data_IF_368020824336
#
_entry.id   IF_368020824336
#
_cell.length_a   1.000
_cell.length_b   1.000
_cell.length_c   1.000
_cell.angle_alpha   90.00
_cell.angle_beta   90.00
_cell.angle_gamma   90.00
#
_symmetry.space_group_name_H-M   'P 1'
#
loop_
_entity.id
_entity.type
_entity.pdbx_description
1 polymer ?
#
# COMPACT_ATOMS: atom_id res chain seq x y z
N UNK A 1 2.72 12.35 8.68
CA UNK A 1 1.16 12.16 8.10
C UNK A 1 0.38 12.36 9.00
N UNK A 2 0.55 11.50 10.47
CA UNK A 2 0.17 10.76 11.44
C UNK A 2 -1.02 12.48 12.25
N UNK A 3 0.39 13.39 12.35
CA UNK A 3 -0.25 14.72 13.11
C UNK A 3 -1.64 15.43 12.08
N UNK A 4 -1.24 15.35 10.51
CA UNK A 4 -2.06 16.10 9.94
C UNK A 4 -3.69 15.12 9.71
N UNK A 5 -3.92 14.04 9.91
CA UNK A 5 -4.92 13.40 10.76
C UNK A 5 -5.31 14.07 12.18
N UNK A 6 -4.67 14.15 12.94
CA UNK A 6 -4.96 14.53 14.20
C UNK A 6 -5.55 15.63 14.22
N UNK A 7 -5.08 16.84 13.25
CA UNK A 7 -5.95 17.62 13.10
C UNK A 7 -6.75 18.17 12.49
N UNK A 8 -6.81 16.92 11.28
CA UNK A 8 -8.17 17.19 10.97
C UNK A 8 -9.27 16.45 11.29
N UNK A 9 -9.43 15.39 12.33
CA UNK A 9 -10.21 14.86 13.60
C UNK A 9 -10.22 15.19 14.56
N UNK A 10 -9.75 16.52 15.14
CA UNK A 10 -9.37 16.79 16.55
C UNK A 10 -9.34 18.72 16.27
N UNK A 11 -9.27 19.37 15.54
CA UNK A 11 -8.82 20.44 15.44
C UNK A 11 -7.68 21.17 15.61
N UNK A 12 -7.04 20.32 16.44
CA UNK A 12 -5.75 20.73 17.49
C UNK A 12 -4.78 20.36 17.24
N UNK A 13 -3.29 20.71 17.22
CA UNK A 13 -1.90 20.46 17.20
C UNK A 13 -1.66 20.25 18.60
N UNK A 14 -1.29 18.58 18.46
CA UNK A 14 -0.42 18.29 19.43
C UNK A 14 0.92 18.70 18.90
N UNK A 15 2.02 19.62 19.89
CA UNK A 15 3.01 20.06 19.77
C UNK A 15 4.01 18.46 20.39
N UNK A 16 3.80 17.87 20.93
CA UNK A 16 4.17 17.04 21.47
C UNK A 16 4.61 15.42 20.60
N UNK A 17 3.82 15.51 19.52
CA UNK A 17 3.41 14.69 18.99
C UNK A 17 4.37 14.70 17.25
N UNK A 18 4.27 16.22 16.67
CA UNK A 18 5.37 16.37 15.81
C UNK A 18 7.01 16.16 16.07
N UNK A 19 7.41 15.84 14.78
CA UNK A 19 8.74 15.17 14.75
C UNK A 19 9.18 15.28 13.09
N UNK A 20 10.97 15.84 13.41
CA UNK A 20 12.00 15.55 11.86
C UNK A 20 10.91 15.02 11.05
N UNK A 21 10.43 13.55 11.46
CA UNK A 21 9.96 13.05 10.06
C UNK A 21 8.52 13.21 9.51
N UNK A 22 8.20 14.67 10.30
CA UNK A 22 7.23 15.53 9.82
C UNK A 22 7.09 16.67 8.85
N UNK A 23 8.71 16.54 8.90
CA UNK A 23 8.86 18.09 8.03
C UNK A 23 9.32 17.63 6.52
N UNK A 24 8.63 18.10 5.51
CA UNK A 24 9.04 17.77 4.11
C UNK A 24 9.59 18.90 3.13
N UNK A 25 9.61 19.98 4.23
CA UNK A 25 10.83 21.18 2.99
C UNK A 25 12.09 21.02 3.46
N UNK A 26 12.75 20.37 2.28
CA UNK A 26 14.70 19.93 1.90
C UNK A 26 15.49 21.48 2.78
N UNK A 27 14.60 22.54 2.52
CA UNK A 27 15.73 23.48 3.45
C UNK A 27 15.92 23.22 4.97
N UNK A 28 14.46 23.15 5.35
CA UNK A 28 14.40 22.51 7.13
C UNK A 28 14.96 21.73 7.29
N UNK A 29 15.16 20.64 6.60
CA UNK A 29 16.02 19.35 6.91
C UNK A 29 17.14 19.52 6.89
N UNK A 30 17.99 20.10 5.93
CA UNK A 30 18.97 20.45 6.02
C UNK A 30 19.31 21.41 7.28
N UNK A 31 18.43 22.45 7.34
CA UNK A 31 18.71 23.50 8.72
C UNK A 31 18.97 22.16 9.89
N UNK A 32 17.41 21.24 10.06
CA UNK A 32 17.43 20.58 11.12
C UNK A 32 19.01 19.58 11.42
N UNK A 33 19.30 18.84 10.36
CA UNK A 33 20.54 17.92 10.09
C UNK A 33 21.96 19.21 10.80
N UNK A 34 21.97 20.29 10.27
CA UNK A 34 23.54 21.05 10.36
C UNK A 34 23.11 21.38 11.86
N UNK A 35 21.64 21.56 12.54
CA UNK A 35 21.82 22.08 14.02
C UNK A 35 21.90 21.15 14.63
N UNK A 36 21.19 19.75 14.25
CA UNK A 36 21.80 18.44 15.46
C UNK A 36 23.38 18.19 15.48
N UNK A 37 24.30 18.67 14.43
CA UNK A 37 25.86 18.54 14.60
C UNK A 37 26.47 19.49 15.01
N UNK A 38 25.95 21.12 14.49
CA UNK A 38 26.57 22.27 15.36
C UNK A 38 27.02 22.36 16.57
N UNK A 39 28.18 23.34 16.91
CA UNK A 39 28.70 23.46 17.87
C UNK A 39 27.95 24.75 18.52
N UNK A 40 28.56 25.48 19.77
CA UNK A 40 28.06 26.94 19.89
C UNK A 40 28.69 28.07 18.72
N UNK A 41 29.62 28.04 18.39
CA UNK A 41 30.14 28.78 17.20
C UNK A 41 28.86 28.37 15.56
N UNK A 42 28.88 27.33 15.62
CA UNK A 42 28.10 27.23 14.18
C UNK A 42 26.68 27.15 14.17
N UNK A 43 26.26 27.70 15.80
CA UNK A 43 25.09 27.52 15.70
C UNK A 43 24.38 29.16 15.82
N UNK A 44 25.64 30.04 16.36
CA UNK A 44 25.35 31.33 15.96
C UNK A 44 25.25 31.84 14.71
N UNK A 45 26.29 31.18 13.78
CA UNK A 45 26.32 31.25 12.40
C UNK A 45 24.79 31.10 11.23
N UNK A 46 23.78 30.34 11.95
CA UNK A 46 22.37 29.66 11.77
C UNK A 46 21.23 30.43 12.38
N UNK A 47 21.56 31.52 13.14
CA UNK A 47 21.02 32.21 14.19
C UNK A 47 19.78 32.75 13.16
N UNK A 48 19.99 33.43 10.99
CA UNK A 48 19.40 34.14 10.93
C UNK A 48 17.77 32.84 10.42
N UNK A 49 18.13 31.64 10.52
CA UNK A 49 17.33 30.46 9.90
C UNK A 49 16.51 29.78 10.92
N UNK A 50 17.35 30.16 12.09
CA UNK A 50 16.15 29.64 13.47
C UNK A 50 15.45 30.60 13.93
N UNK A 51 16.27 32.22 13.81
CA UNK A 51 14.98 33.00 14.32
C UNK A 51 13.67 32.94 13.31
N UNK A 52 14.41 32.98 11.59
CA UNK A 52 13.46 32.90 10.74
C UNK A 52 12.21 31.81 11.35
N UNK A 53 12.50 30.66 11.48
CA UNK A 53 11.51 29.68 12.02
C UNK A 53 11.09 30.09 13.56
N UNK A 54 10.87 31.42 14.27
CA UNK A 54 10.26 32.05 14.64
C UNK A 54 10.93 31.64 16.83
N UNK A 55 12.03 30.85 16.61
CA UNK A 55 12.37 30.42 18.09
C UNK A 55 13.36 31.97 18.48
N UNK A 56 13.19 32.11 19.91
CA UNK A 56 13.73 33.80 20.33
C UNK A 56 14.25 33.08 21.74
N UNK A 57 14.54 31.97 21.72
CA UNK A 57 15.66 31.82 23.30
C UNK A 57 17.06 31.91 22.89
N UNK A 58 17.68 31.98 23.80
CA UNK A 58 19.29 31.66 23.63
C UNK A 58 19.68 30.44 22.89
N UNK A 59 20.48 30.73 21.48
CA UNK A 59 21.02 29.78 21.11
C UNK A 59 22.41 28.98 21.56
N UNK A 60 22.16 28.20 22.59
CA UNK A 60 22.65 27.30 23.48
C UNK A 60 22.64 25.93 22.74
N UNK A 61 23.78 24.63 22.94
CA UNK A 61 24.00 23.46 22.91
C UNK A 61 22.97 22.55 23.96
N UNK A 62 22.68 23.70 24.92
CA UNK A 62 21.67 23.05 25.81
C UNK A 62 20.46 23.39 25.33
N UNK A 63 20.05 23.87 24.68
CA UNK A 63 18.59 24.13 24.39
C UNK A 63 18.49 23.43 22.98
N UNK A 64 19.05 23.18 22.38
CA UNK A 64 19.20 22.09 20.94
C UNK A 64 17.84 21.65 20.35
N UNK A 65 17.14 20.51 21.46
CA UNK A 65 16.41 20.46 21.76
C UNK A 65 15.02 21.07 21.09
N UNK A 66 14.54 22.24 21.88
CA UNK A 66 13.87 23.50 22.06
C UNK A 66 14.01 23.78 20.63
N UNK A 67 15.20 24.86 20.11
CA UNK A 67 15.54 25.20 19.03
C UNK A 67 15.08 23.91 17.44
N UNK A 68 15.11 22.61 17.41
CA UNK A 68 15.05 21.65 16.71
C UNK A 68 13.14 21.45 16.66
N UNK A 69 12.63 21.78 18.01
CA UNK A 69 11.25 21.57 17.68
C UNK A 69 10.36 22.99 17.79
N UNK A 70 11.32 24.48 17.54
CA UNK A 70 10.76 25.43 17.25
C UNK A 70 10.63 25.18 15.44
N UNK A 71 11.83 24.81 14.41
CA UNK A 71 12.32 24.16 13.38
C UNK A 71 11.19 23.31 12.57
N UNK A 72 10.93 22.44 13.95
CA UNK A 72 9.76 21.23 13.56
C UNK A 72 8.44 21.86 13.42
N UNK A 73 8.00 22.87 14.37
CA UNK A 73 6.74 23.34 14.54
C UNK A 73 6.73 24.15 13.23
N UNK A 74 7.50 25.25 12.92
CA UNK A 74 7.36 26.42 12.31
C UNK A 74 7.04 25.16 10.51
N UNK A 75 7.59 24.08 10.12
CA UNK A 75 7.53 23.40 9.02
C UNK A 75 5.58 22.78 9.21
N UNK A 76 5.53 22.74 10.37
CA UNK A 76 3.97 22.36 10.16
C UNK A 76 2.83 23.20 10.22
N UNK A 77 2.97 24.10 10.81
CA UNK A 77 2.25 25.60 10.99
C UNK A 77 1.98 26.27 9.72
N UNK A 78 2.87 26.23 9.05
CA UNK A 78 2.86 26.77 7.62
C UNK A 78 1.78 25.55 6.70
N UNK A 79 1.36 24.74 7.07
CA UNK A 79 0.19 24.03 6.00
C UNK A 79 -0.62 24.23 6.73
N UNK A 80 -1.25 24.57 8.12
CA UNK A 80 -2.29 24.68 8.88
C UNK A 80 -3.24 25.26 7.93
N UNK A 81 -3.01 26.79 6.95
CA UNK A 81 -4.57 27.11 6.28
C UNK A 81 -4.68 26.17 5.66
N UNK A 82 -3.72 25.17 4.77
CA UNK A 82 -4.47 24.58 3.72
C UNK A 82 -5.16 23.24 3.90
N UNK A 83 -4.73 22.31 5.35
CA UNK A 83 -5.70 21.57 6.32
C UNK A 83 -6.92 22.64 6.47
N UNK A 84 -6.97 23.57 7.16
CA UNK A 84 -8.36 24.13 7.58
C UNK A 84 -9.07 24.18 6.27
N UNK A 85 -8.66 24.76 5.93
CA UNK A 85 -9.10 25.35 3.84
C UNK A 85 -10.05 23.34 3.67
N UNK A 86 -9.17 22.52 3.74
CA UNK A 86 -10.02 21.33 3.53
C UNK A 86 -10.44 20.76 4.76
N UNK A 87 -10.52 20.98 5.54
CA UNK A 87 -11.25 20.67 6.57
C UNK A 87 -12.66 21.07 6.20
N UNK A 88 -13.11 22.74 5.99
CA UNK A 88 -14.27 23.30 5.23
C UNK A 88 -14.52 22.56 3.92
N UNK A 89 -13.65 22.07 3.28
CA UNK A 89 -14.31 21.31 1.67
C UNK A 89 -14.85 20.20 2.28
N UNK A 90 -14.06 19.59 3.48
CA UNK A 90 -15.15 17.99 3.74
C UNK A 90 -16.24 18.31 4.87
N UNK A 91 -16.25 19.62 5.19
CA UNK A 91 -17.66 20.09 6.06
C UNK A 91 -18.51 20.14 5.10
N UNK A 92 -18.61 20.18 4.09
CA UNK A 92 -19.58 20.98 2.48
C UNK A 92 -20.41 19.37 2.52
N UNK A 93 -19.70 18.69 2.32
CA UNK A 93 -20.00 17.18 2.38
C UNK A 93 -20.18 16.01 3.25
N UNK A 94 -20.54 17.11 4.68
CA UNK A 94 -20.97 16.34 5.93
C UNK A 94 -19.79 14.86 6.19
N UNK A 95 -18.83 15.02 5.64
CA UNK A 95 -17.51 14.13 5.73
C UNK A 95 -16.39 14.59 7.12
N UNK A 96 -16.42 16.01 7.33
CA UNK A 96 -16.21 16.30 8.38
C UNK A 96 -16.01 15.41 9.87
N UNK A 97 -17.97 15.97 9.74
CA UNK A 97 -18.25 15.26 11.33
C UNK A 97 -18.02 13.83 10.94
N UNK A 98 -18.26 12.94 10.00
CA UNK A 98 -17.90 11.62 10.41
C UNK A 98 -16.50 11.03 10.66
N UNK A 99 -15.60 12.04 9.97
CA UNK A 99 -13.90 11.43 9.98
C UNK A 99 -13.89 12.04 11.94
N UNK A 100 -14.71 13.18 12.69
CA UNK A 100 -14.96 13.85 13.65
C UNK A 100 -15.55 12.55 14.69
N UNK A 101 -16.50 12.06 14.37
CA UNK A 101 -17.40 10.56 14.98
C UNK A 101 -16.58 9.28 15.04
N UNK A 102 -15.96 8.99 14.12
CA UNK A 102 -15.10 7.54 13.94
C UNK A 102 -13.95 7.58 13.54
N UNK A 103 -13.23 8.14 14.29
CA UNK A 103 -11.72 8.72 13.87
C UNK A 103 -10.77 7.20 13.52
N UNK A 104 -10.62 6.17 14.12
CA UNK A 104 -10.29 4.88 14.00
C UNK A 104 -10.53 4.71 12.63
N UNK A 105 -11.71 4.77 12.14
CA UNK A 105 -12.13 3.75 10.84
C UNK A 105 -12.06 4.97 9.72
N UNK A 106 -11.60 6.62 9.70
CA UNK A 106 -11.43 7.03 8.69
C UNK A 106 -10.04 7.62 8.43
N UNK A 107 -8.77 7.14 9.40
CA UNK A 107 -7.09 7.44 9.32
C UNK A 107 -7.08 5.98 8.32
N UNK A 108 -7.34 5.15 8.20
CA UNK A 108 -6.61 4.27 7.02
C UNK A 108 -6.78 5.11 5.51
N UNK A 109 -7.96 6.09 5.37
CA UNK A 109 -7.89 6.72 4.20
C UNK A 109 -6.83 7.99 3.93
N UNK A 110 -6.60 8.65 5.14
CA UNK A 110 -5.73 9.98 5.06
C UNK A 110 -4.51 9.61 5.30
N UNK A 111 -3.84 8.01 5.72
CA UNK A 111 -3.06 8.16 6.35
C UNK A 111 -2.27 7.10 5.70
N UNK A 112 -1.05 7.05 4.77
CA UNK A 112 -0.82 5.80 4.27
C UNK A 112 -0.65 5.20 4.93
N UNK A 113 -0.34 3.79 4.62
CA UNK A 113 0.63 2.23 5.70
C UNK A 113 -0.76 2.02 6.25
N UNK A 114 -1.88 2.51 6.43
CA UNK A 114 -2.27 1.65 7.34
C UNK A 114 -3.60 0.92 7.28
N UNK A 115 -3.51 0.73 5.60
CA UNK A 115 -4.04 -0.44 5.23
C UNK A 115 -3.99 -1.79 5.47
N UNK A 116 -4.72 -2.83 6.23
CA UNK A 116 -3.68 -4.35 6.41
C UNK A 116 -3.51 -4.98 5.37
N UNK A 117 -2.53 -5.28 4.50
CA UNK A 117 -2.24 -5.78 3.46
C UNK A 117 -2.70 -7.19 3.72
N UNK A 118 -3.57 -7.69 2.49
CA UNK A 118 -3.98 -9.09 2.56
C UNK A 118 -3.08 -10.12 2.89
N UNK A 119 -2.95 -11.39 3.46
CA UNK A 119 -2.05 -12.12 3.43
C UNK A 119 -3.01 -13.85 2.54
N UNK A 120 -2.15 -14.14 2.22
CA UNK A 120 -2.68 -15.75 1.65
C UNK A 120 -3.63 -16.70 2.28
N UNK A 121 -3.70 -16.80 3.51
CA UNK A 121 -5.13 -16.98 4.49
C UNK A 121 -6.32 -15.91 4.23
N UNK A 122 -6.06 -15.22 4.26
CA UNK A 122 -7.34 -14.22 4.08
C UNK A 122 -7.89 -14.08 2.66
N UNK A 123 -6.88 -14.30 1.80
CA UNK A 123 -7.84 -14.51 -0.03
C UNK A 123 -7.95 -15.79 -0.51
N UNK A 124 -7.45 -16.54 0.03
CA UNK A 124 -7.68 -18.14 0.25
C UNK A 124 -9.21 -18.49 1.13
N UNK A 125 -9.60 -18.02 2.05
CA UNK A 125 -10.39 -18.17 2.90
C UNK A 125 -11.53 -17.34 2.57
N UNK A 126 -11.34 -16.08 0.99
CA UNK A 126 -12.53 -14.94 0.38
C UNK A 126 -13.17 -16.44 -0.79
N UNK A 127 -11.90 -17.08 -1.05
CA UNK A 127 -12.44 -17.50 -2.48
C UNK A 127 -13.62 -18.17 -2.28
N UNK A 128 -14.88 -18.11 -3.07
CA UNK A 128 -16.19 -18.99 -2.96
C UNK A 128 -16.15 -19.50 -4.09
N UNK A 129 -15.82 -20.92 -4.59
CA UNK A 129 -15.78 -21.41 -5.90
C UNK A 129 -17.62 -22.30 -6.44
N UNK A 130 -17.50 -21.42 -7.55
CA UNK A 130 -19.42 -21.97 -7.93
C UNK A 130 -18.95 -23.53 -8.47
N UNK A 131 -19.02 -24.42 -7.77
CA UNK A 131 -18.74 -25.60 -8.15
C UNK A 131 -19.97 -26.41 -9.01
N UNK A 132 -19.54 -27.48 -10.14
CA UNK A 132 -20.73 -28.02 -10.86
C UNK A 132 -20.70 -29.41 -9.92
N UNK A 133 -21.70 -30.25 -9.83
CA UNK A 133 -23.31 -31.04 -9.71
C UNK A 133 -21.57 -32.33 -8.89
N UNK A 134 -21.93 -32.44 -7.74
CA UNK A 134 -20.98 -34.19 -7.19
C UNK A 134 -21.14 -34.71 -7.93
N UNK A 135 -19.34 -35.54 -8.00
CA UNK A 135 -19.39 -36.25 -8.78
C UNK A 135 -19.11 -36.01 -10.41
N UNK A 136 -19.27 -35.02 -10.68
CA UNK A 136 -19.33 -34.55 -12.27
C UNK A 136 -17.78 -34.74 -12.52
N UNK A 137 -17.09 -35.27 -13.76
CA UNK A 137 -15.75 -34.93 -14.53
C UNK A 137 -15.77 -33.40 -14.40
N UNK A 138 -16.47 -32.08 -14.57
CA UNK A 138 -16.61 -30.74 -14.69
C UNK A 138 -16.05 -30.15 -13.00
N UNK A 139 -16.48 -31.06 -12.31
CA UNK A 139 -16.38 -30.68 -10.68
C UNK A 139 -14.81 -31.16 -10.47
N UNK A 140 -14.34 -32.41 -10.38
CA UNK A 140 -12.87 -33.03 -10.70
C UNK A 140 -12.25 -31.90 -11.42
N UNK A 141 -12.29 -31.47 -12.29
CA UNK A 141 -11.22 -30.21 -12.76
C UNK A 141 -10.97 -28.97 -12.62
N UNK A 142 -12.62 -28.33 -11.91
CA UNK A 142 -12.66 -27.16 -11.23
C UNK A 142 -12.35 -27.18 -9.73
N UNK A 143 -12.26 -28.26 -9.38
CA UNK A 143 -11.51 -28.48 -7.96
C UNK A 143 -9.74 -28.53 -8.12
N UNK A 144 -9.57 -29.11 -9.33
CA UNK A 144 -7.79 -28.81 -9.41
C UNK A 144 -7.42 -27.59 -9.49
N UNK A 145 -8.63 -27.07 -10.56
CA UNK A 145 -8.15 -25.26 -11.11
C UNK A 145 -7.83 -24.48 -9.45
N UNK A 146 -9.03 -25.00 -8.50
CA UNK A 146 -8.72 -23.80 -7.18
C UNK A 146 -7.62 -24.54 -6.44
N UNK A 147 -7.63 -25.17 -6.73
CA UNK A 147 -6.14 -26.18 -5.98
C UNK A 147 -4.57 -25.06 -6.47
N UNK A 148 -5.00 -25.41 -7.42
CA UNK A 148 -3.96 -24.58 -7.92
C UNK A 148 -4.20 -22.97 -7.74
N UNK A 149 -4.91 -22.19 -7.73
CA UNK A 149 -5.08 -21.22 -7.65
C UNK A 149 -4.64 -20.79 -6.17
N UNK A 150 -4.77 -21.87 -5.27
CA UNK A 150 -4.62 -21.72 -3.64
C UNK A 150 -2.66 -21.65 -3.93
N UNK A 151 -2.58 -23.10 -4.62
CA UNK A 151 -1.08 -22.89 -4.39
C UNK A 151 -0.49 -21.63 -5.38
N UNK A 152 -0.88 -21.07 -6.20
CA UNK A 152 -0.86 -19.75 -6.35
C UNK A 152 -0.36 -18.85 -5.89
N UNK A 153 -1.58 -18.35 -4.77
CA UNK A 153 -1.40 -17.82 -4.02
C UNK A 153 -0.69 -17.67 -2.51
N UNK A 154 -0.18 -19.14 -2.39
CA UNK A 154 0.23 -19.57 -1.42
C UNK A 154 2.60 -19.18 -1.62
N UNK A 155 2.28 -19.92 -2.59
CA UNK A 155 3.70 -19.43 -3.94
C UNK A 155 4.16 -17.60 -3.75
N UNK A 156 3.19 -16.69 -3.95
CA UNK A 156 3.54 -15.04 -4.47
C UNK A 156 3.64 -14.85 -2.61
N UNK A 157 3.07 -15.13 -1.56
CA UNK A 157 3.92 -14.27 -0.61
C UNK A 157 5.13 -15.40 0.04
N UNK A 158 5.13 -16.57 -0.34
CA UNK A 158 6.66 -17.20 -0.57
C UNK A 158 7.75 -16.24 -1.03
N UNK A 159 7.30 -15.86 -2.01
CA UNK A 159 7.93 -15.12 -3.26
C UNK A 159 8.11 -13.46 -2.62
N UNK A 160 7.19 -13.20 -1.88
CA UNK A 160 7.47 -11.55 -1.07
C UNK A 160 8.59 -12.00 -0.14
N UNK A 161 8.67 -13.03 0.66
CA UNK A 161 9.42 -12.86 1.72
C UNK A 161 10.79 -13.25 1.24
N UNK A 162 10.99 -13.97 0.10
CA UNK A 162 12.54 -14.30 -0.52
C UNK A 162 13.05 -12.94 -0.46
N UNK A 163 12.36 -12.03 -1.53
CA UNK A 163 12.39 -10.77 -2.06
C UNK A 163 12.94 -9.74 -0.93
N UNK A 164 11.87 -10.23 0.25
CA UNK A 164 12.40 -9.19 1.45
C UNK A 164 13.77 -9.65 2.13
N UNK A 165 13.85 -10.00 2.02
CA UNK A 165 15.34 -10.96 2.78
C UNK A 165 16.88 -10.97 1.90
N UNK A 166 16.49 -10.81 0.63
CA UNK A 166 17.80 -10.24 -0.18
C UNK A 166 17.95 -8.64 -0.21
N UNK A 167 16.91 -8.07 0.36
CA UNK A 167 16.82 -6.27 0.45
C UNK A 167 17.57 -5.60 1.87
N UNK A 168 18.00 -6.90 2.77
CA UNK A 168 18.17 -7.15 4.03
C UNK A 168 19.55 -7.30 4.66
N UNK A 169 20.59 -7.81 3.67
CA UNK A 169 21.53 -8.91 3.73
C UNK A 169 22.49 -8.56 2.58
N UNK A 170 23.48 -7.13 2.48
CA UNK A 170 25.31 -6.92 2.38
C UNK A 170 25.36 -5.10 2.53
N UNK A 171 25.38 -4.98 3.80
CA UNK A 171 26.21 -4.10 4.23
C UNK A 171 27.31 -4.92 3.77
N UNK A 172 28.51 -4.53 3.16
CA UNK A 172 30.14 -4.61 3.09
C UNK A 172 30.35 -4.65 1.76
N UNK A 173 30.54 -3.79 1.11
CA UNK A 173 31.92 -3.20 0.40
C UNK A 173 31.47 -3.85 -0.90
N UNK A 174 31.37 -3.05 -2.13
CA UNK A 174 32.25 -3.40 -3.28
C UNK A 174 31.59 -1.68 -4.45
N UNK A 175 32.57 -1.57 -5.14
CA UNK A 175 32.56 -0.07 -5.22
C UNK A 175 31.35 -0.09 -6.94
N UNK A 176 30.87 0.92 -6.71
CA UNK A 176 30.09 1.62 -7.87
C UNK A 176 30.32 0.86 -8.98
N UNK A 177 29.86 0.51 -10.02
CA UNK A 177 29.60 0.48 -11.50
C UNK A 177 28.86 0.72 -11.98
N UNK A 178 28.20 2.00 -12.53
CA UNK A 178 27.17 2.58 -12.76
C UNK A 178 26.45 2.47 -14.10
N UNK A 179 26.05 0.91 -14.30
CA UNK A 179 25.37 0.15 -15.07
C UNK A 179 24.63 -0.81 -14.81
N UNK A 180 23.85 -0.91 -13.91
CA UNK A 180 23.02 -1.89 -12.84
C UNK A 180 21.85 -1.12 -12.61
N UNK A 181 21.43 0.24 -12.20
CA UNK A 181 20.62 0.66 -11.90
C UNK A 181 19.15 0.60 -12.88
N UNK A 182 19.37 1.04 -14.63
CA UNK A 182 17.99 0.54 -15.33
C UNK A 182 17.22 -0.76 -15.20
N UNK A 183 18.32 -2.08 -14.51
CA UNK A 183 17.60 -3.32 -14.49
C UNK A 183 16.74 -3.55 -13.30
N UNK A 184 17.53 -3.08 -12.14
CA UNK A 184 16.60 -3.45 -10.57
C UNK A 184 14.84 -2.73 -10.74
N UNK A 185 14.78 -1.99 -11.40
CA UNK A 185 13.44 -1.06 -11.34
C UNK A 185 12.90 -1.78 -12.42
N UNK A 186 12.85 -2.41 -13.35
CA UNK A 186 12.13 -3.17 -14.30
C UNK A 186 11.76 -4.79 -13.85
N UNK A 187 12.22 -4.97 -12.84
CA UNK A 187 12.63 -6.72 -12.20
C UNK A 187 11.40 -6.49 -11.18
N UNK A 188 11.21 -5.42 -10.33
CA UNK A 188 10.15 -4.86 -9.01
C UNK A 188 9.02 -4.66 -10.02
N UNK A 189 8.53 -4.05 -10.94
CA UNK A 189 7.29 -3.76 -12.06
C UNK A 189 7.09 -4.74 -12.17
N UNK A 190 7.52 -5.97 -12.87
CA UNK A 190 6.93 -7.34 -13.42
C UNK A 190 6.65 -8.19 -11.77
N UNK A 191 6.60 -8.26 -10.52
CA UNK A 191 6.58 -9.23 -9.49
C UNK A 191 4.96 -9.01 -9.06
N UNK A 192 4.35 -10.03 -9.04
CA UNK A 192 2.64 -9.87 -8.52
C UNK A 192 2.45 -10.17 -7.03
N UNK A 193 2.24 -9.64 -6.70
CA UNK A 193 2.20 -9.74 -5.20
C UNK A 193 0.57 -9.99 -4.55
N UNK A 194 -0.12 -10.42 -3.37
CA UNK A 194 -0.78 -10.88 -2.73
C UNK A 194 -2.34 -9.61 -3.21
N UNK A 195 -1.82 -8.55 -2.33
CA UNK A 195 -2.54 -7.18 -2.94
C UNK A 195 -2.49 -6.84 -4.02
N UNK A 196 -1.28 -7.18 -5.09
CA UNK A 196 -2.14 -6.74 -6.75
C UNK A 196 -3.07 -7.97 -7.14
N UNK A 197 -3.06 -9.04 -6.48
CA UNK A 197 -4.21 -10.11 -7.38
C UNK A 197 -5.20 -9.74 -6.35
N UNK A 198 -5.18 -9.79 -5.70
CA UNK A 198 -6.66 -8.81 -4.75
C UNK A 198 -7.22 -8.00 -5.45
N UNK A 199 -6.56 -6.67 -5.78
CA UNK A 199 -6.80 -5.54 -6.14
C UNK A 199 -7.70 -6.01 -7.86
N UNK A 200 -6.70 -6.75 -8.45
CA UNK A 200 -6.58 -7.61 -9.92
C UNK A 200 -8.64 -8.05 -9.67
N UNK A 201 -8.57 -9.32 -8.75
CA UNK A 201 -9.46 -9.70 -8.41
C UNK A 201 -10.89 -8.77 -8.42
N UNK A 202 -10.93 -7.77 -7.38
CA UNK A 202 -11.47 -7.38 -6.82
C UNK A 202 -11.82 -5.57 -6.99
N UNK A 203 -11.16 -5.09 -7.72
CA UNK A 203 -10.45 -3.52 -7.31
C UNK A 203 -10.04 -2.78 -6.46
N UNK A 204 -9.51 -4.27 -5.35
CA UNK A 204 -9.28 -3.70 -4.17
C UNK A 204 -8.20 -4.18 -3.13
N UNK A 205 -7.44 -3.64 -3.15
CA UNK A 205 -5.59 -4.50 -3.06
C UNK A 205 -5.80 -4.13 -1.30
N UNK A 206 -5.88 -4.15 -0.23
CA UNK A 206 -6.49 -4.33 0.88
C UNK A 206 -7.57 -4.65 1.73
N UNK A 207 -7.20 -5.81 2.47
CA UNK A 207 -8.57 -6.17 3.37
C UNK A 207 -9.55 -5.25 4.28
N UNK A 208 -10.83 -5.53 3.93
CA UNK A 208 -11.78 -4.66 4.07
C UNK A 208 -11.67 -4.04 5.57
N UNK A 209 -11.97 -2.75 5.72
CA UNK A 209 -11.90 -2.25 6.65
C UNK A 209 -12.38 -2.50 7.89
N UNK A 210 -14.02 -2.51 7.71
CA UNK A 210 -14.47 -2.82 8.74
C UNK A 210 -15.15 -4.82 8.73
N UNK A 211 -15.28 -5.32 10.09
CA UNK A 211 -15.51 -6.67 10.41
C UNK A 211 -16.63 -6.83 9.72
N UNK A 212 -17.59 -5.96 9.74
CA UNK A 212 -18.83 -6.60 8.84
C UNK A 212 -18.55 -7.03 7.71
N UNK A 213 -17.61 -6.31 6.49
CA UNK A 213 -17.31 -6.13 5.47
C UNK A 213 -16.42 -7.34 5.28
N UNK A 214 -15.44 -7.51 5.67
CA UNK A 214 -14.45 -9.10 5.96
C UNK A 214 -15.55 -10.14 5.92
N UNK A 215 -16.37 -10.09 7.21
CA UNK A 215 -17.22 -11.52 6.84
C UNK A 215 -17.97 -11.97 5.38
N UNK A 216 -18.39 -10.57 5.19
CA UNK A 216 -19.19 -10.80 3.56
C UNK A 216 -18.36 -10.85 2.66
N UNK A 217 -17.50 -10.85 2.80
CA UNK A 217 -15.92 -10.74 1.35
C UNK A 217 -16.26 -12.12 1.06
N UNK A 218 -16.53 -12.27 -0.56
CA UNK A 218 -16.12 -13.27 -1.28
C UNK A 218 -16.01 -12.68 -2.30
N UNK A 219 -14.87 -13.75 -2.92
CA UNK A 219 -14.35 -13.79 -4.08
C UNK A 219 -15.14 -14.94 -5.32
N UNK A 220 -16.50 -15.10 -6.09
CA UNK A 220 -16.94 -15.92 -6.95
C UNK A 220 -16.11 -16.57 -7.78
N UNK A 221 -15.78 -17.86 -7.77
CA UNK A 221 -14.73 -18.51 -9.15
C UNK A 221 -15.55 -19.02 -9.87
N UNK A 222 -15.85 -18.69 -11.15
CA UNK A 222 -17.17 -19.20 -12.25
C UNK A 222 -15.85 -19.94 -12.80
N UNK A 223 -16.16 -21.28 -13.58
CA UNK A 223 -15.82 -21.80 -14.62
C UNK A 223 -16.45 -22.20 -15.98
N UNK A 224 -15.56 -21.58 -17.06
CA UNK A 224 -16.09 -21.92 -18.37
C UNK A 224 -15.70 -23.18 -19.18
N UNK A 225 -16.10 -23.81 -19.12
CA UNK A 225 -15.92 -25.05 -20.01
C UNK A 225 -16.59 -25.53 -21.37
N UNK A 226 -16.96 -24.38 -21.83
CA UNK A 226 -17.49 -24.31 -23.46
C UNK A 226 -17.04 -23.21 -23.90
N UNK A 227 -15.79 -22.42 -23.07
CA UNK A 227 -15.58 -21.06 -24.13
C UNK A 227 -14.98 -21.77 -26.10
N UNK A 228 -15.16 -23.30 -26.90
CA UNK A 228 -15.27 -23.11 -27.98
C UNK A 228 -16.43 -23.06 -28.75
N UNK A 229 -17.74 -22.75 -27.58
CA UNK A 229 -19.24 -22.77 -28.28
C UNK A 229 -18.59 -20.94 -28.48
N UNK A 230 -18.00 -20.65 -27.77
CA UNK A 230 -18.13 -19.29 -27.74
C UNK A 230 -17.89 -18.69 -28.90
N UNK A 231 -16.05 -19.18 -29.04
CA UNK A 231 -14.88 -18.45 -29.47
C UNK A 231 -14.56 -19.56 -30.51
N UNK A 232 -15.14 -20.50 -30.95
CA UNK A 232 -14.38 -22.00 -32.09
C UNK A 232 -12.94 -22.08 -32.19
N UNK A 233 -12.59 -22.44 -32.79
CA UNK A 233 -11.21 -23.16 -32.39
C UNK A 233 -10.18 -21.93 -32.37
N UNK A 234 -9.57 -22.76 -30.44
CA UNK A 234 -8.51 -21.54 -30.58
C UNK A 234 -8.05 -22.42 -29.17
N UNK A 235 -6.62 -21.71 -29.06
CA UNK A 235 -5.20 -22.32 -28.32
C UNK A 235 -5.14 -21.56 -26.86
N UNK A 236 -5.97 -20.36 -27.25
CA UNK A 236 -5.90 -19.88 -25.41
C UNK A 236 -7.04 -19.24 -25.01
N UNK A 237 -7.30 -19.12 -23.62
CA UNK A 237 -8.54 -17.97 -23.25
C UNK A 237 -7.73 -17.46 -21.73
N UNK A 238 -8.09 -16.30 -21.48
CA UNK A 238 -7.54 -15.79 -20.17
C UNK A 238 -9.03 -15.68 -19.40
N UNK A 239 -8.54 -15.89 -18.55
CA UNK A 239 -9.62 -15.44 -17.28
C UNK A 239 -10.62 -14.05 -17.28
N UNK A 240 -11.92 -13.93 -17.31
CA UNK A 240 -12.61 -13.00 -17.33
C UNK A 240 -12.74 -12.67 -16.03
N UNK A 241 -12.44 -11.23 -15.36
CA UNK A 241 -13.06 -10.16 -14.21
C UNK A 241 -13.48 -9.44 -14.04
N UNK A 242 -15.21 -10.05 -12.98
CA UNK A 242 -15.47 -8.51 -13.45
C UNK A 242 -15.60 -8.04 -11.28
N UNK A 243 -14.59 -7.11 -11.20
CA UNK A 243 -14.46 -6.40 -10.64
C UNK A 243 -15.50 -5.94 -9.12
N UNK A 244 -16.76 -5.36 -9.88
CA UNK A 244 -17.90 -4.53 -9.33
C UNK A 244 -18.71 -5.85 -8.67
N UNK A 245 -18.99 -7.21 -8.76
CA UNK A 245 -19.30 -8.42 -8.33
C UNK A 245 -18.35 -9.16 -7.57
N UNK A 246 -17.29 -9.25 -8.07
CA UNK A 246 -16.03 -9.88 -7.16
C UNK A 246 -16.39 -11.23 -7.95
N UNK A 247 -16.27 -10.97 -9.37
CA UNK A 247 -16.48 -12.27 -9.81
C UNK A 247 -15.26 -12.58 -11.08
N UNK A 248 -14.54 -13.66 -10.88
CA UNK A 248 -13.60 -14.24 -11.79
C UNK A 248 -14.11 -15.72 -12.57
N UNK A 249 -14.09 -15.71 -13.79
CA UNK A 249 -14.47 -16.84 -14.58
C UNK A 249 -13.18 -17.74 -14.99
N UNK A 250 -12.91 -18.54 -15.00
CA UNK A 250 -11.92 -19.60 -15.33
C UNK A 250 -11.88 -20.64 -16.28
N UNK A 251 -10.96 -19.78 -17.57
CA UNK A 251 -11.42 -20.74 -18.19
C UNK A 251 -10.46 -22.78 -18.53
N UNK A 252 -11.65 -23.27 -18.18
CA UNK A 252 -11.22 -24.75 -17.41
C UNK A 252 -10.24 -25.52 -18.41
N UNK A 253 -10.66 -25.87 -19.50
CA UNK A 253 -9.99 -26.22 -20.91
C UNK A 253 -8.54 -25.89 -20.94
N UNK A 254 -8.18 -24.57 -20.81
CA UNK A 254 -6.64 -23.96 -21.08
C UNK A 254 -5.59 -24.25 -19.59
N UNK A 255 -6.80 -24.62 -18.39
CA UNK A 255 -6.16 -25.00 -17.18
C UNK A 255 -5.58 -25.89 -16.57
N UNK A 256 -5.33 -26.45 -17.38
CA UNK A 256 -5.04 -28.64 -17.24
C UNK A 256 -4.29 -28.88 -16.72
N UNK A 257 -2.69 -28.28 -16.57
CA UNK A 257 -1.92 -28.19 -15.71
C UNK A 257 -1.52 -27.15 -15.21
N UNK A 258 -0.75 -27.10 -13.91
CA UNK A 258 -0.23 -26.40 -12.68
C UNK A 258 0.48 -25.43 -13.31
N UNK A 259 1.60 -25.62 -14.54
CA UNK A 259 2.54 -24.83 -15.00
C UNK A 259 1.16 -24.25 -16.34
N UNK A 260 0.83 -24.45 -17.18
CA UNK A 260 -0.16 -23.79 -18.12
C UNK A 260 -1.37 -22.48 -17.00
N UNK A 261 -1.43 -23.19 -15.93
CA UNK A 261 -2.34 -21.92 -14.97
C UNK A 261 -1.49 -21.04 -14.60
N UNK A 262 -0.16 -21.35 -14.18
CA UNK A 262 0.55 -20.17 -13.82
C UNK A 262 1.04 -19.21 -14.59
N UNK A 263 1.24 -19.94 -15.93
CA UNK A 263 1.29 -18.63 -17.51
C UNK A 263 0.09 -17.79 -17.56
N UNK A 264 -0.75 -18.69 -17.59
CA UNK A 264 -1.89 -17.52 -18.02
C UNK A 264 -2.25 -16.73 -16.91
N UNK A 265 -2.17 -17.15 -15.50
CA UNK A 265 -2.53 -16.18 -14.57
C UNK A 265 -1.87 -14.78 -14.18
N UNK A 266 -0.40 -15.05 -14.26
CA UNK A 266 0.81 -14.23 -14.34
C UNK A 266 0.86 -13.18 -15.52
N UNK A 267 0.43 -14.09 -16.57
CA UNK A 267 0.42 -12.86 -18.14
C UNK A 267 -1.13 -12.20 -17.86
N UNK A 268 -2.22 -12.63 -17.44
CA UNK A 268 -3.57 -11.94 -17.62
C UNK A 268 -3.71 -10.58 -16.31
N UNK A 269 -2.83 -11.13 -15.14
CA UNK A 269 -2.38 -10.01 -13.71
C UNK A 269 -1.62 -8.80 -14.74
N UNK A 270 -0.50 -9.14 -14.83
CA UNK A 270 0.41 -8.60 -15.56
C UNK A 270 -0.12 -7.57 -16.98
N UNK A 271 -0.60 -8.22 -17.49
CA UNK A 271 -1.77 -7.40 -19.10
C UNK A 271 -2.27 -6.29 -18.20
N UNK A 272 -3.40 -6.45 -17.13
CA UNK A 272 -4.27 -5.61 -16.85
C UNK A 272 -3.80 -4.33 -15.70
N UNK A 273 -2.38 -3.85 -15.57
CA UNK A 273 -1.68 -3.23 -14.73
C UNK A 273 -1.48 -2.03 -15.80
#
# INVERSE_FOLDING_TARGET
MEWMYNFISSGEINKHQLSKADVTDADLLDLIATIETADATALLDLSEGIVACGYTGPLTCERKEDILSAVVLHSCVRILPMLQQMCKGLELYGLHKMVKQNQPLFQPLFVPGHFTKPDADFLTMALLPVLSEVGSVKRQRESRIVNYLQDFIQSLEEEEVSSGRESRGEDDNKKVDETEDRTKENAEQDQITISSLMQWLTGQGHVPITSAQREKFKIHIEFDHDCQLQYGEHNLCYPLVNACSCTVTLPTRHLGTYTEFLEIMRQAVSNSR
#
